data_IF_478074681689
#
_entry.id   IF_478074681689
#
_cell.length_a   1.000
_cell.length_b   1.000
_cell.length_c   1.000
_cell.angle_alpha   90.00
_cell.angle_beta   90.00
_cell.angle_gamma   90.00
#
_symmetry.space_group_name_H-M   'P 1'
#
loop_
_entity.id
_entity.type
_entity.pdbx_description
1 polymer ?
#
# COMPACT_ATOMS: atom_id res chain seq x y z
N UNK A 1 -10.90 19.45 14.70
CA UNK A 1 -11.37 18.10 13.98
C UNK A 1 -9.97 17.44 13.84
N UNK A 2 -9.75 15.97 14.03
CA UNK A 2 -8.13 15.99 13.19
C UNK A 2 -8.33 15.80 12.13
N UNK A 3 -7.33 16.27 11.95
CA UNK A 3 -6.91 15.91 10.28
C UNK A 3 -5.88 14.81 9.86
N UNK A 4 -6.38 14.21 8.85
CA UNK A 4 -5.18 12.61 8.35
C UNK A 4 -4.49 12.72 7.63
N UNK A 5 -3.15 12.39 6.98
CA UNK A 5 -2.74 12.67 6.00
C UNK A 5 -2.58 10.75 5.47
N UNK A 6 -3.29 10.26 4.15
CA UNK A 6 -3.63 8.99 4.22
C UNK A 6 -4.15 8.01 5.25
N UNK A 7 -3.36 7.52 5.95
CA UNK A 7 -3.79 6.77 7.02
C UNK A 7 -3.42 7.17 8.44
N UNK A 8 -2.56 8.20 8.75
CA UNK A 8 -2.06 9.11 9.68
C UNK A 8 -2.57 9.77 10.23
N UNK A 9 -3.38 9.81 11.40
CA UNK A 9 -3.99 10.84 12.36
C UNK A 9 -2.65 12.04 12.62
N UNK A 10 -2.90 13.26 11.98
CA UNK A 10 -2.38 14.49 12.33
C UNK A 10 -3.01 14.99 13.71
N UNK A 11 -2.28 15.62 14.43
CA UNK A 11 -3.48 16.32 15.73
C UNK A 11 -3.54 18.01 15.50
N UNK A 12 -4.53 18.54 15.66
CA UNK A 12 -4.35 19.56 15.05
C UNK A 12 -3.61 20.48 15.58
N UNK A 13 -2.51 20.99 14.47
CA UNK A 13 -1.14 22.05 14.39
C UNK A 13 -1.55 23.31 15.28
N UNK A 14 -0.67 23.45 16.19
CA UNK A 14 -0.40 24.48 17.05
C UNK A 14 -0.32 26.48 16.47
N UNK A 15 0.09 25.82 15.25
CA UNK A 15 0.54 26.94 13.82
C UNK A 15 0.94 26.06 12.84
N UNK A 16 -0.36 26.57 11.80
CA UNK A 16 -0.04 26.39 10.16
C UNK A 16 0.11 27.44 9.92
N UNK A 17 1.44 27.61 8.99
CA UNK A 17 2.34 27.87 7.91
C UNK A 17 1.41 28.14 7.02
N UNK A 18 0.92 28.59 5.79
CA UNK A 18 0.18 28.87 4.50
C UNK A 18 1.24 29.61 4.27
N UNK A 19 2.14 29.25 3.75
CA UNK A 19 3.26 30.53 2.14
C UNK A 19 1.36 30.23 0.86
N UNK A 20 0.94 30.95 0.72
CA UNK A 20 0.12 31.69 -0.24
C UNK A 20 0.92 31.26 -1.61
N UNK A 21 0.43 30.25 -2.34
CA UNK A 21 0.10 30.22 -3.68
C UNK A 21 0.01 31.37 -5.04
N UNK A 22 -0.36 32.36 -4.26
CA UNK A 22 -0.48 33.84 -4.93
C UNK A 22 1.24 34.67 -5.46
N UNK A 23 2.17 33.99 -4.59
CA UNK A 23 3.73 34.65 -4.77
C UNK A 23 3.94 33.92 -5.57
N UNK A 24 4.00 32.69 -5.97
CA UNK A 24 4.57 32.06 -6.73
C UNK A 24 3.84 32.31 -8.30
N UNK A 25 1.86 32.83 -7.96
CA UNK A 25 1.88 32.94 -9.42
C UNK A 25 2.08 34.70 -9.84
N UNK A 26 2.54 35.62 -9.04
CA UNK A 26 2.79 36.73 -9.36
C UNK A 26 4.46 36.57 -9.79
N UNK A 27 5.10 35.73 -9.44
CA UNK A 27 6.10 35.66 -10.22
C UNK A 27 6.41 35.05 -11.15
N UNK A 28 5.89 34.17 -12.01
CA UNK A 28 4.87 34.20 -13.28
C UNK A 28 4.38 35.08 -14.46
N UNK A 29 4.01 35.68 -13.81
CA UNK A 29 3.11 37.35 -14.56
C UNK A 29 3.85 38.38 -14.66
N UNK A 30 4.97 38.38 -13.37
CA UNK A 30 5.77 39.38 -13.02
C UNK A 30 6.65 39.50 -14.53
N UNK A 31 6.91 37.74 -14.84
CA UNK A 31 7.89 37.36 -16.26
C UNK A 31 7.80 37.47 -17.47
N UNK A 32 6.40 37.92 -17.39
CA UNK A 32 6.27 38.28 -19.02
C UNK A 32 6.60 39.69 -19.08
N UNK A 33 7.16 40.25 -18.57
CA UNK A 33 7.95 41.81 -18.52
C UNK A 33 9.56 41.94 -19.13
N UNK A 34 10.17 40.93 -18.92
CA UNK A 34 11.59 41.00 -19.31
C UNK A 34 12.20 39.63 -19.64
N UNK A 35 12.86 40.16 -20.64
CA UNK A 35 14.22 39.44 -21.47
C UNK A 35 15.18 38.41 -20.86
N UNK A 36 14.90 37.53 -19.70
CA UNK A 36 16.05 36.98 -19.16
C UNK A 36 15.60 35.48 -18.97
N UNK A 37 15.98 34.55 -19.67
CA UNK A 37 15.96 33.04 -19.29
C UNK A 37 16.71 33.42 -17.96
N UNK A 38 16.38 32.77 -16.76
CA UNK A 38 17.40 32.29 -15.66
C UNK A 38 16.44 31.14 -15.73
N UNK A 39 17.68 30.19 -15.90
CA UNK A 39 17.45 28.73 -15.16
C UNK A 39 16.99 29.13 -13.73
N UNK A 40 16.02 29.11 -13.56
CA UNK A 40 16.02 29.40 -11.83
C UNK A 40 16.02 27.37 -11.52
N UNK A 41 17.02 27.28 -10.52
CA UNK A 41 16.93 26.38 -9.78
C UNK A 41 16.25 26.81 -8.32
N UNK A 42 14.85 26.56 -8.73
CA UNK A 42 13.97 26.85 -7.33
C UNK A 42 13.95 25.52 -6.39
N UNK A 43 15.09 25.67 -5.40
CA UNK A 43 14.52 25.10 -4.43
C UNK A 43 12.95 25.52 -4.33
N UNK A 44 12.27 24.75 -4.58
CA UNK A 44 10.81 24.64 -4.42
C UNK A 44 10.60 24.66 -2.92
N UNK A 45 9.63 25.91 -2.32
CA UNK A 45 9.42 25.82 -0.41
C UNK A 45 8.25 24.94 -0.91
N UNK A 46 8.04 24.24 0.03
CA UNK A 46 6.35 23.20 0.53
C UNK A 46 5.18 24.16 0.21
N UNK A 47 4.74 23.61 -0.17
CA UNK A 47 3.17 24.55 -0.18
C UNK A 47 2.94 24.67 0.91
N UNK A 48 2.44 23.94 1.91
CA UNK A 48 2.24 23.61 3.39
C UNK A 48 3.02 23.28 4.39
N UNK A 49 2.93 23.80 5.42
CA UNK A 49 4.13 23.40 6.35
C UNK A 49 3.05 23.41 7.61
N UNK A 50 3.15 21.75 7.87
CA UNK A 50 2.12 21.48 9.49
C UNK A 50 2.74 20.75 10.32
N UNK A 51 3.13 21.87 11.86
CA UNK A 51 3.39 21.10 12.64
C UNK A 51 2.95 21.24 14.16
N UNK A 52 3.02 19.66 14.65
CA UNK A 52 1.72 19.77 15.39
C UNK A 52 2.50 18.98 16.55
N UNK A 53 1.91 18.29 17.71
CA UNK A 53 2.33 17.26 18.60
C UNK A 53 1.77 15.97 18.62
N UNK A 54 2.23 14.73 18.77
CA UNK A 54 1.79 13.28 19.23
C UNK A 54 1.93 13.60 20.86
N UNK A 55 0.94 13.28 21.47
CA UNK A 55 0.63 13.59 22.96
C UNK A 55 -0.52 12.08 23.86
N UNK A 56 0.21 11.00 23.24
CA UNK A 56 -0.60 10.13 23.64
C UNK A 56 -0.31 8.84 24.49
N UNK A 57 0.72 9.26 24.52
CA UNK A 57 1.49 8.63 25.78
C UNK A 57 3.26 7.69 25.07
N UNK A 58 3.72 7.42 25.74
CA UNK A 58 4.99 7.05 25.40
C UNK A 58 4.84 6.06 24.11
N UNK A 59 4.60 4.90 23.95
CA UNK A 59 4.20 4.13 23.43
C UNK A 59 3.02 3.91 21.33
N UNK A 60 2.20 4.89 21.81
CA UNK A 60 0.96 5.26 20.81
C UNK A 60 2.07 6.70 20.02
N UNK A 61 2.67 7.72 20.84
CA UNK A 61 3.57 8.57 20.38
C UNK A 61 4.42 8.58 19.24
N UNK A 62 5.44 7.15 19.75
CA UNK A 62 6.37 7.13 19.37
C UNK A 62 6.19 5.97 17.85
N UNK A 63 4.41 5.26 18.11
CA UNK A 63 4.15 4.71 16.81
C UNK A 63 4.05 5.56 15.61
N UNK A 64 3.21 6.43 15.86
CA UNK A 64 2.60 7.59 14.76
C UNK A 64 3.50 8.34 14.18
N UNK A 65 4.92 8.77 15.19
CA UNK A 65 5.98 9.32 14.88
C UNK A 65 6.78 8.50 14.15
N UNK A 66 7.13 7.64 14.17
CA UNK A 66 7.80 6.74 13.38
C UNK A 66 7.12 6.25 11.66
N UNK A 67 5.71 5.67 11.94
CA UNK A 67 5.07 5.51 10.71
C UNK A 67 4.91 6.85 10.04
N UNK A 68 4.87 8.24 10.54
CA UNK A 68 5.13 9.51 9.83
C UNK A 68 6.34 9.93 9.03
N UNK A 69 7.53 9.77 9.76
CA UNK A 69 8.35 9.77 8.97
C UNK A 69 8.87 8.48 7.97
N UNK A 70 8.48 7.86 8.12
CA UNK A 70 8.70 6.59 6.99
C UNK A 70 7.39 6.27 5.89
N UNK A 71 6.14 7.39 6.70
CA UNK A 71 5.46 7.92 5.10
C UNK A 71 5.99 8.57 4.22
N UNK A 72 7.04 9.50 4.67
CA UNK A 72 7.56 10.49 4.00
C UNK A 72 8.94 10.08 3.25
N UNK A 73 9.28 9.26 3.66
CA UNK A 73 10.52 8.60 2.90
C UNK A 73 10.00 7.50 1.96
N UNK A 74 8.84 6.89 2.06
CA UNK A 74 8.35 6.01 0.92
C UNK A 74 7.86 6.09 -0.24
N UNK A 75 8.07 5.67 -0.97
CA UNK A 75 7.51 5.70 -2.43
C UNK A 75 6.37 5.91 -3.07
N UNK A 76 5.53 5.99 -2.01
CA UNK A 76 4.21 6.44 -2.33
C UNK A 76 3.86 7.75 -3.01
N UNK A 77 3.00 7.25 -3.97
CA UNK A 77 2.77 9.19 -4.69
C UNK A 77 1.82 9.92 -3.79
N UNK A 78 1.49 10.79 -4.64
CA UNK A 78 0.38 11.63 -3.56
C UNK A 78 -0.84 11.38 -3.00
N UNK A 79 -0.54 11.76 -1.44
CA UNK A 79 -1.87 11.19 -1.09
C UNK A 79 -2.70 12.19 -0.18
N UNK A 80 -3.56 11.59 0.29
CA UNK A 80 -4.98 12.64 0.23
C UNK A 80 -4.66 13.20 1.92
N UNK A 81 -4.96 14.72 1.98
CA UNK A 81 -4.89 14.89 3.35
C UNK A 81 -6.68 15.56 3.19
N UNK A 82 -7.11 14.98 4.44
CA UNK A 82 -8.81 14.88 4.80
C UNK A 82 -8.50 15.25 6.75
N UNK A 83 -10.41 15.14 6.97
CA UNK A 83 -10.07 16.32 7.98
C UNK A 83 -9.76 17.79 8.33
N UNK A 84 -10.16 18.01 9.38
CA UNK A 84 -9.19 19.10 10.15
C UNK A 84 -10.32 20.30 9.63
N UNK A 85 -9.74 21.36 9.30
CA UNK A 85 -10.26 22.56 9.23
C UNK A 85 -10.28 22.61 7.50
N UNK A 86 -11.37 22.87 7.05
CA UNK A 86 -11.68 22.74 5.74
C UNK A 86 -11.03 23.50 4.25
N UNK A 87 -10.24 23.92 4.74
CA UNK A 87 -9.74 24.80 2.99
C UNK A 87 -8.36 23.40 2.93
N UNK A 88 -7.60 22.77 3.59
CA UNK A 88 -6.28 22.22 3.37
C UNK A 88 -7.08 21.10 2.54
N UNK A 89 -7.83 20.17 2.41
CA UNK A 89 -7.83 18.79 2.03
C UNK A 89 -7.79 19.09 0.56
N UNK A 90 -6.84 18.02 0.14
CA UNK A 90 -6.16 18.31 -1.25
C UNK A 90 -5.30 16.73 -1.23
N UNK A 91 -4.71 16.94 -2.65
CA UNK A 91 -3.42 15.58 -2.66
C UNK A 91 -2.20 16.37 -2.25
N UNK A 92 -1.71 15.68 -1.67
CA UNK A 92 -0.04 16.00 -1.42
C UNK A 92 1.40 15.17 -1.24
N UNK A 93 1.94 15.34 -2.51
CA UNK A 93 3.69 14.66 -2.14
C UNK A 93 4.15 15.32 -0.78
N UNK A 94 4.67 14.16 0.03
CA UNK A 94 5.45 14.82 1.08
C UNK A 94 6.56 14.59 1.00
N UNK A 95 7.07 16.11 0.89
CA UNK A 95 8.73 16.04 0.58
C UNK A 95 9.52 16.04 1.97
N UNK A 96 9.48 16.21 3.15
CA UNK A 96 9.24 15.84 4.58
C UNK A 96 8.98 15.72 5.58
N UNK A 97 9.40 14.73 6.18
CA UNK A 97 8.79 14.92 7.59
C UNK A 97 9.52 14.77 8.72
N UNK A 98 9.81 15.89 9.91
CA UNK A 98 10.84 16.14 10.64
C UNK A 98 10.00 15.43 12.06
N UNK A 99 10.52 14.24 12.63
CA UNK A 99 9.93 14.10 13.69
C UNK A 99 10.84 13.70 15.47
N UNK A 100 10.78 14.32 16.44
CA UNK A 100 11.55 14.61 17.48
C UNK A 100 11.02 14.54 18.99
N UNK A 101 11.25 13.30 19.61
CA UNK A 101 11.20 13.50 21.06
C UNK A 101 11.34 14.77 21.67
N UNK A 102 10.25 15.70 22.23
CA UNK A 102 10.17 17.34 22.85
C UNK A 102 11.14 17.44 23.75
N UNK A 103 11.72 15.73 24.59
CA UNK A 103 12.55 16.05 25.79
C UNK A 103 13.41 14.75 25.44
N UNK A 104 14.51 14.65 25.63
CA UNK A 104 15.26 13.40 25.40
C UNK A 104 15.47 12.37 26.52
N UNK A 105 14.88 12.68 27.68
CA UNK A 105 14.51 11.84 28.77
C UNK A 105 12.82 11.02 29.14
N UNK A 106 12.10 11.75 27.99
CA UNK A 106 10.62 11.39 28.27
C UNK A 106 10.14 11.37 26.38
N UNK A 107 9.56 9.85 26.65
CA UNK A 107 9.42 10.08 24.96
C UNK A 107 7.83 9.93 24.97
N UNK A 108 6.91 10.57 25.96
CA UNK A 108 5.63 10.73 25.95
C UNK A 108 5.14 11.46 24.79
N UNK A 109 5.73 12.79 24.62
CA UNK A 109 5.04 13.43 23.28
C UNK A 109 6.34 13.95 22.23
N UNK A 110 5.98 13.39 21.32
CA UNK A 110 6.76 13.92 19.82
C UNK A 110 6.36 15.30 19.15
N UNK A 111 7.03 16.00 18.57
CA UNK A 111 6.76 16.81 17.99
C UNK A 111 7.23 16.64 16.22
N UNK A 112 5.78 16.66 15.73
CA UNK A 112 6.61 17.06 14.44
C UNK A 112 6.59 18.08 13.42
N UNK A 113 6.95 18.23 12.29
CA UNK A 113 6.75 19.20 11.00
C UNK A 113 6.92 18.43 9.84
N UNK A 114 6.23 18.56 9.02
CA UNK A 114 6.00 17.77 7.89
C UNK A 114 5.64 19.37 6.58
N UNK A 115 6.29 18.85 5.70
CA UNK A 115 6.22 19.64 4.23
C UNK A 115 5.83 19.34 3.28
N UNK A 116 4.51 19.69 2.38
CA UNK A 116 3.81 19.29 1.94
C UNK A 116 4.07 19.86 0.50
N UNK A 117 3.95 19.17 -0.45
CA UNK A 117 3.63 19.87 -1.86
C UNK A 117 1.98 19.67 -2.72
N UNK A 118 1.58 20.70 -3.04
CA UNK A 118 0.38 20.25 -3.56
C UNK A 118 0.03 19.59 -4.90
N UNK A 119 -0.32 18.48 -4.87
CA UNK A 119 -0.72 17.88 -6.28
C UNK A 119 -1.93 18.03 -6.94
N UNK A 120 -2.69 18.63 -6.16
CA UNK A 120 -4.01 19.53 -6.49
C UNK A 120 -5.51 19.03 -5.81
N UNK A 121 -6.39 18.83 -6.27
CA UNK A 121 -7.67 18.40 -5.25
C UNK A 121 -8.59 17.29 -5.96
N UNK A 122 -9.55 17.08 -5.73
CA UNK A 122 -10.45 16.50 -6.45
C UNK A 122 -11.19 17.15 -7.59
N UNK A 123 -11.21 18.09 -7.88
CA UNK A 123 -11.47 19.16 -9.39
C UNK A 123 -10.08 19.70 -10.01
N UNK A 124 -9.56 19.44 -9.85
CA UNK A 124 -8.19 19.38 -10.67
C UNK A 124 -7.57 18.12 -11.03
N UNK A 125 -7.11 16.84 -10.49
CA UNK A 125 -6.85 15.53 -10.48
C UNK A 125 -8.33 14.80 -10.47
N UNK A 126 -8.18 13.36 -10.95
CA UNK A 126 -8.45 12.11 -10.98
C UNK A 126 -7.64 11.04 -9.70
N UNK A 127 -8.45 10.13 -9.18
CA UNK A 127 -7.08 9.02 -9.03
C UNK A 127 -7.09 8.53 -10.36
N UNK A 128 -5.83 7.92 -10.58
CA UNK A 128 -5.51 6.78 -11.70
C UNK A 128 -5.05 5.60 -11.21
N UNK A 129 -5.72 4.48 -11.72
CA UNK A 129 -4.77 2.92 -11.25
C UNK A 129 -4.43 3.14 -12.95
N UNK A 130 -2.97 2.67 -12.81
CA UNK A 130 -2.41 2.43 -14.20
C UNK A 130 -1.79 0.61 -14.02
N UNK A 131 -2.34 0.08 -15.42
CA UNK A 131 -1.90 -1.29 -15.69
C UNK A 131 -1.52 -1.74 -16.51
N UNK A 132 -0.33 -2.67 -16.52
CA UNK A 132 0.50 -3.26 -17.16
C UNK A 132 0.39 -4.76 -16.98
N UNK A 133 -1.15 -5.91 -17.59
CA UNK A 133 -0.94 -6.84 -17.46
C UNK A 133 0.16 -7.64 -18.07
N UNK A 134 0.80 -8.67 -17.78
CA UNK A 134 1.73 -9.74 -18.56
C UNK A 134 2.04 -10.84 -18.13
N UNK A 135 2.58 -11.84 -18.53
CA UNK A 135 2.46 -12.85 -18.45
C UNK A 135 4.31 -13.32 -17.61
N UNK A 136 4.12 -13.78 -16.47
CA UNK A 136 5.51 -13.71 -15.95
C UNK A 136 6.27 -14.94 -16.51
N UNK A 137 7.67 -15.28 -16.64
CA UNK A 137 8.26 -16.54 -17.37
C UNK A 137 9.52 -16.81 -16.75
N UNK A 138 9.69 -17.65 -15.75
CA UNK A 138 8.44 -18.88 -16.01
C UNK A 138 6.79 -18.62 -14.69
N UNK A 139 6.02 -19.21 -15.54
CA UNK A 139 4.92 -19.01 -14.90
C UNK A 139 5.03 -19.95 -13.69
N UNK A 140 3.50 -19.94 -13.00
CA UNK A 140 3.30 -20.79 -11.75
C UNK A 140 2.30 -21.57 -12.20
N UNK A 141 2.39 -23.22 -11.22
CA UNK A 141 1.56 -24.15 -11.42
C UNK A 141 -0.03 -23.99 -10.68
N UNK A 142 -0.03 -23.04 -10.20
CA UNK A 142 -1.08 -23.24 -8.99
C UNK A 142 -2.76 -22.87 -10.09
N UNK A 143 -2.92 -22.32 -10.84
CA UNK A 143 -3.88 -22.09 -11.92
C UNK A 143 -3.49 -21.68 -13.54
N UNK A 144 -4.39 -21.62 -14.55
CA UNK A 144 -4.58 -21.28 -15.60
C UNK A 144 -5.58 -20.43 -15.79
N UNK A 145 -6.00 -19.06 -15.17
CA UNK A 145 -6.77 -17.85 -15.43
C UNK A 145 -5.90 -16.64 -15.86
N UNK A 146 -6.48 -16.02 -16.93
CA UNK A 146 -6.15 -15.05 -17.59
C UNK A 146 -6.50 -14.05 -17.26
N UNK A 147 -7.57 -13.40 -16.02
CA UNK A 147 -8.19 -12.13 -16.32
C UNK A 147 -7.29 -11.63 -15.28
N UNK A 148 -7.02 -10.14 -15.51
CA UNK A 148 -6.02 -9.60 -14.75
C UNK A 148 -7.42 -8.31 -13.59
N UNK A 149 -6.98 -8.94 -12.86
CA UNK A 149 -8.72 -8.00 -11.75
C UNK A 149 -7.90 -7.33 -11.17
N UNK A 150 -8.55 -5.86 -11.24
CA UNK A 150 -7.61 -4.93 -10.65
C UNK A 150 -9.18 -4.04 -9.74
N UNK A 151 -8.79 -3.69 -8.50
CA UNK A 151 -9.95 -3.36 -7.45
C UNK A 151 -9.81 -2.07 -7.54
N UNK A 152 -11.04 -1.34 -7.59
CA UNK A 152 -11.50 0.32 -7.15
C UNK A 152 -12.00 0.27 -6.23
N UNK A 153 -12.30 1.32 -5.12
CA UNK A 153 -12.86 1.70 -4.15
C UNK A 153 -14.54 1.48 -4.68
N UNK A 154 -15.13 0.75 -4.56
CA UNK A 154 -17.04 0.80 -5.34
C UNK A 154 -17.69 2.05 -4.23
N UNK A 155 -17.04 3.14 -3.68
CA UNK A 155 -17.47 4.33 -3.13
C UNK A 155 -17.16 5.39 -4.54
N UNK A 156 -16.39 5.06 -5.55
CA UNK A 156 -15.58 5.70 -6.60
C UNK A 156 -16.93 6.09 -7.43
N UNK A 157 -16.49 7.24 -8.41
CA UNK A 157 -17.63 7.39 -8.98
C UNK A 157 -17.03 7.91 -10.49
N UNK A 158 -17.15 7.97 -11.39
CA UNK A 158 -16.92 8.33 -13.27
C UNK A 158 -15.90 7.29 -13.29
N UNK A 159 -16.32 5.86 -13.21
CA UNK A 159 -15.39 5.24 -13.45
C UNK A 159 -15.21 5.24 -14.82
N UNK A 160 -14.11 5.21 -15.52
CA UNK A 160 -13.87 5.09 -16.99
C UNK A 160 -12.67 4.34 -16.90
N UNK A 161 -11.98 3.61 -18.20
CA UNK A 161 -10.47 3.37 -18.43
C UNK A 161 -10.52 3.62 -19.91
N UNK A 162 -9.15 4.48 -19.70
CA UNK A 162 -8.90 5.52 -20.99
C UNK A 162 -7.38 4.99 -21.30
N UNK A 163 -7.19 4.99 -22.28
CA UNK A 163 -5.96 4.94 -23.56
C UNK A 163 -5.20 6.33 -23.77
N UNK A 164 -4.62 7.12 -23.11
CA UNK A 164 -4.39 8.31 -24.04
C UNK A 164 -3.38 8.64 -24.53
N UNK A 165 -2.48 7.37 -24.88
CA UNK A 165 -2.07 7.25 -25.97
C UNK A 165 -1.80 6.91 -27.15
N UNK A 166 -3.41 6.49 -27.36
CA UNK A 166 -4.03 6.41 -28.90
C UNK A 166 -4.26 7.39 -29.26
N UNK A 167 -4.84 7.06 -30.60
CA UNK A 167 -4.75 8.45 -31.62
C UNK A 167 -6.08 7.97 -32.25
N UNK A 168 -7.39 8.18 -32.14
CA UNK A 168 -7.88 8.91 -31.15
C UNK A 168 -7.72 8.25 -29.79
N UNK A 169 -7.84 9.40 -28.89
CA UNK A 169 -8.06 8.81 -27.07
C UNK A 169 -9.42 8.10 -27.26
N UNK A 170 -8.52 6.82 -26.81
CA UNK A 170 -9.59 5.99 -26.33
C UNK A 170 -10.55 5.75 -25.24
N UNK A 171 -11.58 5.88 -25.02
CA UNK A 171 -12.52 5.83 -23.77
C UNK A 171 -13.57 4.86 -23.62
N UNK A 172 -13.52 4.13 -22.62
CA UNK A 172 -14.87 3.21 -22.22
C UNK A 172 -15.15 3.09 -20.82
N UNK A 173 -16.47 3.01 -20.48
CA UNK A 173 -16.95 2.77 -19.30
C UNK A 173 -17.11 1.16 -18.74
N UNK A 174 -16.17 0.78 -18.13
CA UNK A 174 -15.98 -0.37 -17.52
C UNK A 174 -16.94 -0.85 -17.19
N UNK A 175 -17.81 -2.04 -16.81
CA UNK A 175 -18.58 -2.93 -15.74
C UNK A 175 -17.42 -3.69 -14.87
N UNK A 176 -17.75 -3.62 -13.59
CA UNK A 176 -16.98 -4.40 -12.64
C UNK A 176 -17.83 -5.54 -12.96
N UNK A 177 -16.76 -6.67 -12.63
CA UNK A 177 -17.20 -8.10 -12.49
C UNK A 177 -17.79 -8.07 -11.55
N UNK A 178 -17.30 -8.04 -10.13
CA UNK A 178 -17.83 -8.45 -8.74
C UNK A 178 -17.36 -7.09 -8.15
N UNK A 179 -18.29 -6.92 -6.97
CA UNK A 179 -18.10 -6.74 -6.00
C UNK A 179 -18.24 -7.15 -4.78
N UNK A 180 -16.43 -6.98 -3.78
CA UNK A 180 -16.21 -7.81 -2.47
C UNK A 180 -16.45 -7.03 -1.44
N UNK A 181 -16.72 -7.24 -0.30
CA UNK A 181 -16.74 -6.78 0.79
C UNK A 181 -15.62 -7.12 1.87
N UNK A 182 -14.83 -6.09 2.16
CA UNK A 182 -13.39 -6.68 3.35
C UNK A 182 -13.59 -5.89 4.42
N UNK A 183 -12.67 -6.06 5.26
CA UNK A 183 -12.78 -5.06 6.75
C UNK A 183 -12.96 -3.92 6.19
N UNK A 184 -12.89 -3.15 5.28
CA UNK A 184 -12.17 -2.14 5.54
C UNK A 184 -13.53 -0.76 4.23
N UNK A 185 -14.30 -2.25 3.52
CA UNK A 185 -15.30 -1.24 2.70
C UNK A 185 -15.28 -2.44 1.48
N UNK A 186 -16.44 -1.69 0.36
CA UNK A 186 -16.24 -2.35 -0.49
C UNK A 186 -15.72 -1.89 -1.81
N UNK A 187 -14.94 -3.32 -2.22
CA UNK A 187 -14.38 -2.74 -3.39
C UNK A 187 -14.89 -3.92 -4.75
N UNK A 188 -15.01 -3.12 -5.94
CA UNK A 188 -15.25 -3.22 -7.60
C UNK A 188 -14.23 -3.52 -8.02
N UNK A 189 -14.19 -4.97 -8.32
CA UNK A 189 -13.15 -5.60 -9.37
C UNK A 189 -13.65 -5.16 -10.92
N UNK A 190 -12.55 -4.75 -11.16
CA UNK A 190 -12.50 -4.86 -13.01
C UNK A 190 -11.35 -5.73 -13.72
N UNK A 191 -11.85 -6.32 -15.02
CA UNK A 191 -10.48 -7.34 -15.72
C UNK A 191 -10.14 -6.15 -16.52
N UNK A 192 -9.09 -6.09 -16.36
CA UNK A 192 -8.17 -5.11 -17.43
C UNK A 192 -8.32 -5.42 -18.39
N UNK A 193 -8.25 -6.95 -18.35
CA UNK A 193 -7.82 -7.75 -19.96
C UNK A 193 -9.06 -7.91 -21.31
N UNK A 194 -10.53 -7.75 -20.43
CA UNK A 194 -11.52 -8.08 -20.95
C UNK A 194 -11.60 -6.31 -21.76
N UNK A 195 -11.23 -5.22 -21.45
CA UNK A 195 -11.23 -4.36 -21.77
C UNK A 195 -11.10 -4.01 -23.09
N UNK A 196 -11.27 -3.00 -24.22
CA UNK A 196 -11.21 -2.83 -25.65
C UNK A 196 -10.34 -2.05 -25.93
N UNK A 197 -9.47 -1.50 -24.66
CA UNK A 197 -8.67 -0.95 -25.07
C UNK A 197 -7.03 -2.01 -24.39
N UNK A 198 -5.73 -1.68 -25.29
CA UNK A 198 -4.79 -2.62 -25.35
C UNK A 198 -3.99 -2.07 -23.95
N UNK A 199 -3.87 -0.82 -23.60
CA UNK A 199 -3.16 -0.18 -22.73
C UNK A 199 -4.56 0.92 -21.35
N UNK A 200 -4.78 -0.15 -20.81
CA UNK A 200 -5.94 0.70 -20.13
C UNK A 200 -5.74 1.68 -18.75
N UNK A 201 -5.61 2.87 -18.82
CA UNK A 201 -5.54 3.69 -17.23
C UNK A 201 -7.40 3.61 -16.40
N UNK A 202 -7.13 3.21 -15.52
CA UNK A 202 -8.48 3.21 -15.16
C UNK A 202 -8.51 4.37 -14.34
N UNK A 203 -9.26 5.73 -14.44
CA UNK A 203 -9.76 6.86 -13.90
C UNK A 203 -10.62 7.05 -13.00
N UNK A 204 -10.84 7.65 -11.96
CA UNK A 204 -12.17 7.43 -11.33
C UNK A 204 -11.87 8.87 -9.97
N UNK A 205 -13.61 8.99 -9.62
CA UNK A 205 -12.86 10.47 -8.43
C UNK A 205 -14.10 9.39 -6.97
N UNK A 206 -13.20 9.54 -5.79
CA UNK A 206 -13.10 9.10 -4.91
C UNK A 206 -13.42 10.04 -3.57
N UNK A 207 -13.85 10.29 -2.68
CA UNK A 207 -13.61 10.52 -1.81
C UNK A 207 -12.40 10.33 -0.66
N UNK A 208 -11.77 11.73 -0.33
CA UNK A 208 -10.66 11.13 -0.03
C UNK A 208 -9.93 10.44 1.10
N UNK A 209 -11.00 9.80 1.96
CA UNK A 209 -11.12 9.34 3.22
C UNK A 209 -11.21 7.97 2.79
N UNK A 210 -11.84 7.77 1.64
CA UNK A 210 -13.01 6.63 1.19
C UNK A 210 -11.80 5.40 0.64
N UNK A 211 -10.63 6.24 -0.36
CA UNK A 211 -9.96 5.59 -0.39
C UNK A 211 -8.36 4.86 0.32
N UNK A 212 -8.35 5.24 1.26
CA UNK A 212 -7.56 4.97 1.81
C UNK A 212 -7.42 3.59 3.22
N UNK A 213 -9.05 3.94 3.38
CA UNK A 213 -9.51 2.70 3.98
C UNK A 213 -9.52 1.32 3.48
N UNK A 214 -9.55 1.09 1.87
CA UNK A 214 -9.33 -0.17 1.54
C UNK A 214 -8.05 -0.31 0.86
N UNK A 215 -7.23 0.83 0.81
CA UNK A 215 -6.03 0.11 0.10
C UNK A 215 -4.78 -1.10 1.16
N UNK A 216 -4.08 -1.38 0.19
CA UNK A 216 -3.36 -2.41 0.66
C UNK A 216 -2.43 -2.32 2.34
N UNK A 217 -1.74 -2.88 3.16
CA UNK A 217 -1.12 -2.30 4.20
C UNK A 217 -0.03 -3.59 4.59
N UNK A 218 0.80 -3.09 5.06
CA UNK A 218 1.75 -3.77 5.53
C UNK A 218 2.01 -3.79 6.97
N UNK A 219 2.61 -4.64 8.06
CA UNK A 219 2.16 -3.79 9.55
C UNK A 219 3.76 -4.48 9.74
N UNK A 220 4.27 -4.28 10.68
CA UNK A 220 5.30 -4.85 11.49
C UNK A 220 4.28 -4.95 12.84
N UNK A 221 4.38 -5.97 13.29
CA UNK A 221 3.98 -6.34 15.04
C UNK A 221 3.95 -5.91 16.15
N UNK A 222 5.36 -5.82 16.16
CA UNK A 222 6.67 -4.97 17.31
C UNK A 222 6.25 -6.11 18.53
N UNK A 223 6.21 -7.47 17.86
CA UNK A 223 5.84 -8.86 19.26
C UNK A 223 4.82 -8.09 19.70
N UNK A 224 3.42 -7.71 19.08
CA UNK A 224 2.51 -7.96 19.44
C UNK A 224 1.43 -9.13 18.67
N UNK A 225 0.88 -9.53 19.51
CA UNK A 225 0.14 -10.79 19.09
C UNK A 225 -1.16 -10.70 18.29
N UNK A 226 -1.64 -9.32 18.76
CA UNK A 226 -3.14 -8.58 18.55
C UNK A 226 -2.71 -7.24 17.44
N UNK A 227 -3.40 -6.82 16.65
CA UNK A 227 -3.48 -5.60 16.09
C UNK A 227 -4.22 -4.66 16.94
N UNK A 228 -4.92 -5.08 17.77
CA UNK A 228 -5.51 -3.69 18.35
C UNK A 228 -5.26 -4.48 20.17
N UNK A 229 -5.19 -2.93 20.70
CA UNK A 229 -4.95 -3.37 21.98
C UNK A 229 -6.70 -2.73 22.33
N UNK A 230 -7.35 -3.21 23.16
CA UNK A 230 -8.71 -2.71 23.85
C UNK A 230 -8.42 -2.68 25.28
N UNK A 231 -9.04 -1.66 25.76
CA UNK A 231 -9.70 -0.62 26.79
C UNK A 231 -10.68 -0.09 27.02
N UNK A 232 -10.99 0.08 27.82
CA UNK A 232 -12.50 1.33 28.31
C UNK A 232 -12.26 2.06 28.08
N UNK A 233 -11.68 2.71 27.46
CA UNK A 233 -11.24 4.10 26.67
C UNK A 233 -11.54 3.93 25.07
N UNK A 234 -11.89 2.43 24.90
CA UNK A 234 -11.57 2.23 22.88
C UNK A 234 -10.65 1.80 22.89
N UNK A 235 -10.63 1.05 21.54
CA UNK A 235 -9.53 0.05 21.08
C UNK A 235 -8.28 1.26 19.72
N UNK A 236 -7.21 0.78 20.55
CA UNK A 236 -6.07 1.14 19.45
C UNK A 236 -5.47 0.23 18.61
N UNK A 237 -4.75 0.64 17.57
CA UNK A 237 -3.49 -0.19 17.12
C UNK A 237 -2.77 0.28 17.52
N UNK A 238 -1.72 -1.53 17.65
CA UNK A 238 -0.96 -2.01 18.12
C UNK A 238 0.23 -2.31 17.22
N UNK A 239 -0.13 -2.39 16.20
CA UNK A 239 0.74 -2.68 14.96
C UNK A 239 1.15 -1.82 14.05
N UNK A 240 2.28 -1.41 13.89
CA UNK A 240 2.91 -0.07 12.75
C UNK A 240 2.63 -0.15 11.20
N UNK A 241 1.90 0.47 11.37
CA UNK A 241 1.99 0.60 9.76
C UNK A 241 3.11 1.12 8.80
N UNK A 242 3.92 -0.13 7.71
CA UNK A 242 5.31 0.14 7.16
C UNK A 242 5.14 0.82 5.96
N UNK A 243 6.03 1.92 5.58
CA UNK A 243 5.88 2.32 4.30
C UNK A 243 7.29 2.73 3.40
N UNK A 244 8.37 2.02 4.95
CA UNK A 244 9.43 1.74 3.95
C UNK A 244 9.86 0.53 3.75
N UNK A 245 10.26 0.17 2.78
CA UNK A 245 10.86 -1.05 2.13
C UNK A 245 12.27 -1.62 2.77
N UNK A 246 13.00 -1.06 3.77
CA UNK A 246 13.90 -0.80 4.12
C UNK A 246 13.70 -0.69 5.48
N UNK A 247 12.72 -0.97 6.02
CA UNK A 247 12.05 -1.35 7.84
C UNK A 247 12.44 -2.51 8.10
N UNK A 248 13.28 -2.29 9.09
CA UNK A 248 13.95 -3.35 9.88
C UNK A 248 12.68 -3.54 11.01
N UNK A 249 12.11 -4.94 10.70
CA UNK A 249 11.24 -5.63 11.67
C UNK A 249 11.52 -5.77 12.99
N UNK A 250 10.89 -5.67 14.03
CA UNK A 250 10.67 -5.86 15.48
C UNK A 250 10.06 -7.05 15.98
N UNK A 251 9.04 -7.48 14.88
CA UNK A 251 8.39 -8.70 14.97
C UNK A 251 8.14 -9.17 13.39
N UNK A 252 7.09 -9.94 13.55
CA UNK A 252 6.38 -10.63 11.83
C UNK A 252 5.84 -9.84 11.68
N UNK A 253 6.23 -9.65 10.33
CA UNK A 253 5.51 -8.71 9.01
C UNK A 253 4.24 -9.38 8.80
N UNK A 254 3.33 -8.46 8.09
CA UNK A 254 1.92 -8.71 7.85
C UNK A 254 1.59 -8.36 6.52
N UNK A 255 0.80 -8.81 5.46
CA UNK A 255 0.51 -8.00 4.48
C UNK A 255 -0.64 -8.23 4.70
N UNK A 256 -1.98 -7.34 4.46
CA UNK A 256 -3.18 -7.46 4.51
C UNK A 256 -4.24 -6.20 3.80
N UNK A 257 -5.21 -6.78 2.76
CA UNK A 257 -5.64 -5.98 1.87
C UNK A 257 -7.09 -5.67 2.39
N UNK A 258 -7.57 -6.19 3.84
CA UNK A 258 -9.12 -6.57 3.99
C UNK A 258 -10.25 -7.64 3.83
N UNK A 259 -9.35 -8.95 2.82
CA UNK A 259 -9.89 -10.61 2.39
C UNK A 259 -8.89 -11.07 3.04
N UNK A 260 -7.53 -11.06 2.54
CA UNK A 260 -6.33 -11.94 3.40
C UNK A 260 -5.73 -11.16 3.77
N UNK A 261 -5.12 -11.59 5.17
CA UNK A 261 -3.73 -11.63 6.43
C UNK A 261 -2.84 -12.24 6.04
N UNK A 262 -1.80 -12.34 5.77
CA UNK A 262 -0.59 -13.00 5.77
C UNK A 262 0.58 -12.46 7.05
N UNK A 263 0.85 -13.29 7.86
CA UNK A 263 1.73 -12.80 8.88
C UNK A 263 3.17 -14.11 8.82
N UNK A 264 4.03 -13.25 8.65
CA UNK A 264 4.97 -13.76 8.40
C UNK A 264 6.02 -13.59 9.76
N UNK A 265 6.42 -14.93 10.18
CA UNK A 265 7.58 -14.56 11.11
C UNK A 265 8.70 -15.27 10.98
N UNK A 266 9.88 -14.33 11.01
CA UNK A 266 11.05 -14.70 10.66
C UNK A 266 11.78 -15.50 11.91
N UNK A 267 12.84 -16.62 11.61
CA UNK A 267 13.94 -17.01 12.72
C UNK A 267 14.62 -15.67 12.81
N UNK A 268 14.82 -15.40 14.29
CA UNK A 268 15.93 -14.60 14.54
C UNK A 268 17.07 -15.24 15.40
N UNK A 269 18.01 -14.53 15.62
CA UNK A 269 19.05 -15.12 16.86
C UNK A 269 18.51 -15.53 18.66
N UNK A 270 17.49 -15.16 18.81
CA UNK A 270 16.67 -15.46 19.89
C UNK A 270 15.88 -16.42 19.41
N UNK A 271 14.96 -16.45 18.26
CA UNK A 271 14.07 -17.22 18.48
C UNK A 271 14.21 -17.95 17.00
N UNK A 272 14.61 -19.36 17.03
CA UNK A 272 14.70 -20.00 15.86
C UNK A 272 13.64 -20.73 15.36
N UNK A 273 12.09 -20.00 15.46
CA UNK A 273 11.05 -20.65 14.54
C UNK A 273 10.93 -19.64 13.71
N UNK A 274 10.33 -20.03 13.13
CA UNK A 274 9.62 -19.09 11.86
C UNK A 274 8.35 -19.75 11.12
N UNK A 275 7.03 -19.14 10.69
CA UNK A 275 5.77 -19.05 10.46
C UNK A 275 5.46 -18.62 9.37
N UNK A 276 4.50 -19.27 9.05
CA UNK A 276 3.66 -18.09 7.95
C UNK A 276 1.98 -18.66 8.03
N UNK A 277 1.26 -17.70 8.73
CA UNK A 277 -0.09 -17.49 9.15
C UNK A 277 -0.84 -16.57 8.31
N UNK A 278 -1.87 -18.03 7.65
CA UNK A 278 -3.03 -16.94 6.92
C UNK A 278 -4.48 -17.04 6.99
N UNK A 279 -4.88 -15.65 7.31
CA UNK A 279 -6.20 -15.46 7.86
C UNK A 279 -7.06 -14.80 6.46
N UNK A 280 -8.38 -15.34 6.46
CA UNK A 280 -9.23 -14.83 5.63
C UNK A 280 -10.41 -14.27 6.14
N UNK A 281 -11.07 -13.34 5.41
CA UNK A 281 -12.17 -12.22 5.97
C UNK A 281 -13.35 -12.88 6.07
N UNK A 282 -14.27 -12.75 6.88
CA UNK A 282 -15.56 -13.18 6.21
C UNK A 282 -16.41 -11.79 6.53
N UNK A 283 -16.88 -11.28 5.69
CA UNK A 283 -17.68 -10.09 6.17
C UNK A 283 -19.00 -10.50 6.73
N UNK A 284 -19.23 -11.38 6.07
CA UNK A 284 -20.79 -11.98 6.59
C UNK A 284 -20.82 -12.75 8.31
N UNK A 285 -19.67 -12.88 8.45
CA UNK A 285 -19.26 -12.90 10.32
C UNK A 285 -18.71 -11.41 10.89
N UNK A 286 -17.87 -10.94 10.18
CA UNK A 286 -17.69 -9.77 10.74
C UNK A 286 -16.09 -9.76 11.36
N UNK A 287 -15.59 -11.13 10.72
CA UNK A 287 -14.67 -12.03 11.27
C UNK A 287 -12.96 -12.52 10.96
N UNK A 288 -12.15 -12.56 11.26
CA UNK A 288 -11.08 -13.37 10.68
C UNK A 288 -11.22 -14.59 11.13
N UNK A 289 -10.56 -15.36 10.09
CA UNK A 289 -11.11 -16.97 10.34
C UNK A 289 -9.40 -17.77 9.76
N UNK A 290 -8.57 -18.04 10.31
CA UNK A 290 -7.62 -19.25 10.39
C UNK A 290 -7.95 -19.75 8.70
N UNK A 291 -6.95 -20.04 7.46
CA UNK A 291 -6.69 -20.69 6.54
C UNK A 291 -5.90 -21.91 6.65
N UNK A 292 -6.33 -23.10 7.14
CA UNK A 292 -5.61 -24.43 7.26
C UNK A 292 -4.41 -25.29 6.10
N UNK A 293 -3.01 -24.08 6.18
CA UNK A 293 -2.49 -24.78 5.44
C UNK A 293 -1.64 -26.30 5.74
N UNK A 294 -1.48 -27.22 4.50
CA UNK A 294 -0.77 -28.11 4.71
C UNK A 294 0.58 -28.38 5.38
N UNK A 295 0.83 -28.93 6.61
CA UNK A 295 1.60 -28.63 7.16
C UNK A 295 3.10 -30.19 7.60
N UNK A 296 3.97 -30.28 7.45
CA UNK A 296 4.56 -31.08 7.93
C UNK A 296 4.78 -31.87 9.78
N UNK A 297 5.00 -33.15 9.71
CA UNK A 297 4.92 -33.95 8.99
C UNK A 297 3.08 -34.68 9.04
N UNK A 298 3.09 -34.85 7.72
CA UNK A 298 1.50 -35.56 7.37
C UNK A 298 1.30 -35.66 6.48
N UNK A 299 0.60 -34.06 5.76
CA UNK A 299 0.23 -33.73 4.87
C UNK A 299 1.46 -33.45 3.52
N UNK A 300 1.98 -33.04 3.92
CA UNK A 300 3.91 -32.80 3.49
C UNK A 300 4.86 -33.89 3.89
N UNK A 301 6.06 -34.29 3.28
CA UNK A 301 6.72 -34.72 3.00
C UNK A 301 8.42 -33.79 3.70
N UNK A 302 8.25 -32.79 3.37
CA UNK A 302 9.24 -31.75 3.81
C UNK A 302 8.44 -30.41 4.55
N UNK A 303 9.35 -30.07 5.74
CA UNK A 303 8.81 -28.49 6.40
C UNK A 303 9.79 -27.75 5.96
N UNK A 304 8.59 -26.67 4.82
CA UNK A 304 9.20 -25.54 4.23
C UNK A 304 8.44 -24.62 5.42
N UNK A 305 9.67 -23.70 5.35
CA UNK A 305 9.42 -22.30 6.67
C UNK A 305 10.24 -20.89 6.01
N UNK A 306 9.67 -19.69 6.21
CA UNK A 306 9.64 -18.47 5.20
C UNK A 306 10.70 -18.30 6.44
N UNK A 307 12.22 -17.80 5.53
CA UNK A 307 13.34 -17.80 6.64
C UNK A 307 13.54 -15.66 6.59
N UNK A 308 13.61 -15.55 4.88
CA UNK A 308 13.62 -13.93 5.42
C UNK A 308 12.37 -13.32 4.22
N UNK A 309 11.99 -12.12 4.48
CA UNK A 309 11.40 -11.72 3.67
C UNK A 309 11.78 -10.16 3.09
N UNK A 310 11.95 -9.90 1.94
CA UNK A 310 12.44 -8.90 1.10
C UNK A 310 11.00 -8.04 0.89
N UNK A 311 11.23 -6.31 1.23
CA UNK A 311 9.63 -5.80 0.59
C UNK A 311 10.41 -5.03 -0.48
N UNK A 312 9.70 -5.67 -1.72
CA UNK A 312 9.76 -4.88 -2.94
C UNK A 312 9.12 -3.79 -3.76
N UNK A 313 8.02 -3.69 -3.18
CA UNK A 313 7.41 -2.50 -3.68
C UNK A 313 6.16 -2.60 -2.66
N UNK A 314 6.14 -0.80 -1.89
CA UNK A 314 5.17 -0.85 -1.47
C UNK A 314 4.05 0.21 -1.81
N UNK A 315 3.01 0.15 -2.38
CA UNK A 315 1.96 0.70 -3.11
C UNK A 315 0.57 0.83 -2.61
N UNK A 316 -0.84 1.91 -3.01
CA UNK A 316 -1.91 2.00 -2.26
C UNK A 316 -2.86 0.98 -2.68
N UNK A 317 -2.40 -0.10 -3.99
CA UNK A 317 -3.02 -0.65 -4.72
C UNK A 317 -2.51 -2.25 -4.52
N UNK A 318 -1.24 -2.53 -4.60
CA UNK A 318 -0.41 -3.64 -3.83
C UNK A 318 0.44 -3.52 -3.00
N UNK A 319 1.15 -4.53 -2.81
CA UNK A 319 2.43 -5.05 -2.10
C UNK A 319 2.98 -6.21 -2.57
N UNK A 320 4.33 -5.95 -2.88
CA UNK A 320 5.24 -7.22 -2.77
C UNK A 320 6.62 -6.93 -2.27
N UNK A 321 6.65 -8.81 -2.33
CA UNK A 321 7.97 -8.94 -1.45
C UNK A 321 8.21 -10.14 -1.99
N UNK A 322 9.85 -10.40 -1.44
CA UNK A 322 10.49 -11.89 -2.22
C UNK A 322 10.47 -12.28 -0.42
N UNK A 323 9.87 -13.91 -0.87
CA UNK A 323 10.02 -14.67 0.69
C UNK A 323 11.02 -15.81 -0.25
N UNK A 324 12.14 -16.00 1.39
CA UNK A 324 12.46 -17.05 0.95
C UNK A 324 12.34 -17.93 2.00
N UNK A 325 11.95 -18.99 1.66
CA UNK A 325 12.04 -20.49 2.44
C UNK A 325 13.15 -21.33 2.35
N UNK A 326 13.20 -22.05 3.32
CA UNK A 326 14.14 -23.28 3.86
C UNK A 326 13.47 -24.55 4.22
N UNK A 327 13.95 -25.95 3.74
CA UNK A 327 13.37 -26.64 3.92
C UNK A 327 13.89 -27.31 4.97
N UNK A 328 13.44 -27.27 6.41
CA UNK A 328 14.15 -27.84 7.82
C UNK A 328 14.15 -28.90 8.47
N UNK A 329 13.13 -29.64 8.01
CA UNK A 329 13.10 -30.73 7.65
C UNK A 329 12.28 -31.53 6.83
N UNK A 330 12.67 -32.90 6.67
CA UNK A 330 11.69 -33.49 5.68
C UNK A 330 12.84 -34.20 4.27
N UNK A 331 12.50 -34.66 3.27
CA UNK A 331 13.22 -35.06 2.06
C UNK A 331 14.43 -34.08 1.30
N UNK A 332 14.03 -32.61 1.61
CA UNK A 332 14.66 -31.82 0.50
C UNK A 332 15.27 -30.83 1.74
N UNK A 333 15.62 -31.67 3.28
CA UNK A 333 16.18 -30.43 4.29
C UNK A 333 17.22 -29.94 3.88
N UNK A 334 17.85 -28.89 3.98
CA UNK A 334 19.03 -27.69 3.83
C UNK A 334 18.40 -27.19 2.55
N UNK A 335 17.44 -27.63 1.75
CA UNK A 335 17.01 -26.44 0.68
C UNK A 335 16.84 -25.67 0.30
N UNK A 336 17.05 -24.50 -0.28
CA UNK A 336 16.58 -23.16 -0.22
C UNK A 336 15.23 -22.61 -1.25
N UNK A 337 14.43 -22.06 -1.48
CA UNK A 337 13.86 -21.72 -2.45
C UNK A 337 12.87 -20.03 -2.21
N UNK A 338 13.32 -19.48 -3.17
CA UNK A 338 12.41 -18.05 -3.27
C UNK A 338 11.47 -18.22 -4.07
N UNK A 339 10.64 -17.11 -3.29
CA UNK A 339 9.17 -16.89 -4.04
C UNK A 339 8.42 -15.52 -3.81
N UNK A 340 8.32 -14.64 -5.30
CA UNK A 340 7.93 -13.31 -4.69
C UNK A 340 6.32 -13.99 -4.90
N UNK A 341 5.67 -13.01 -3.89
CA UNK A 341 4.56 -12.70 -3.40
C UNK A 341 3.95 -10.97 -3.44
N UNK A 342 2.69 -11.42 -4.36
CA UNK A 342 2.07 -10.02 -4.27
C UNK A 342 0.68 -10.27 -3.80
N UNK A 343 0.29 -9.12 -3.30
CA UNK A 343 -1.23 -8.92 -2.57
C UNK A 343 -1.48 -7.57 -3.06
N UNK A 344 -2.63 -7.68 -3.77
CA UNK A 344 -3.04 -6.40 -4.31
C UNK A 344 -4.62 -6.06 -3.97
N UNK A 345 -5.20 -4.85 -3.84
CA UNK A 345 -6.42 -4.47 -2.89
C UNK A 345 -7.97 -5.34 -3.80
N UNK A 346 -8.49 -5.89 -2.68
CA UNK A 346 -9.29 -6.30 -2.96
C UNK A 346 -9.34 -8.20 -3.76
N UNK A 347 -8.44 -8.45 -3.73
CA UNK A 347 -8.17 -9.93 -4.18
C UNK A 347 -8.50 -10.59 -3.33
N UNK A 348 -8.91 -12.41 -3.19
CA UNK A 348 -9.12 -13.14 -2.23
C UNK A 348 -7.73 -14.17 -1.64
N UNK A 349 -6.93 -13.91 -2.87
CA UNK A 349 -5.78 -14.52 -3.05
C UNK A 349 -4.18 -13.53 -3.08
N UNK A 350 -3.25 -14.32 -2.94
CA UNK A 350 -2.02 -13.95 -3.15
C UNK A 350 -1.00 -14.28 -4.05
N UNK A 351 -0.70 -13.36 -5.46
CA UNK A 351 0.05 -13.67 -6.45
C UNK A 351 1.25 -14.19 -6.47
N UNK A 352 1.54 -15.19 -6.46
CA UNK A 352 2.61 -16.64 -6.09
C UNK A 352 3.58 -16.50 -7.69
N UNK A 353 4.40 -15.92 -7.84
CA UNK A 353 5.36 -15.81 -9.06
C UNK A 353 6.79 -16.41 -8.86
N UNK A 354 7.68 -17.44 -9.58
CA UNK A 354 8.61 -17.69 -9.43
C UNK A 354 9.79 -16.12 -10.12
N UNK A 355 10.90 -16.11 -9.14
CA UNK A 355 11.23 -14.95 -9.32
C UNK A 355 12.40 -15.03 -10.65
N UNK A 356 12.74 -14.01 -11.18
CA UNK A 356 13.28 -14.30 -12.83
C UNK A 356 14.76 -14.61 -12.67
N UNK A 357 15.68 -14.83 -11.62
CA UNK A 357 16.59 -15.56 -10.92
C UNK A 357 16.56 -16.85 -10.55
N UNK A 358 15.46 -17.58 -10.87
CA UNK A 358 14.82 -19.16 -10.37
C UNK A 358 14.63 -19.18 -11.65
N UNK A 359 15.16 -20.34 -12.43
CA UNK A 359 14.91 -21.09 -13.72
C UNK A 359 14.08 -22.54 -13.21
N UNK A 360 14.23 -22.90 -12.09
CA UNK A 360 13.99 -24.60 -11.61
C UNK A 360 12.03 -23.88 -11.13
N UNK A 361 11.59 -25.42 -11.31
CA UNK A 361 9.62 -25.31 -10.55
C UNK A 361 10.05 -24.84 -8.98
N UNK A 362 8.70 -24.91 -8.37
CA UNK A 362 8.57 -24.58 -7.32
C UNK A 362 9.11 -26.14 -7.06
N UNK A 363 9.48 -26.43 -5.67
CA UNK A 363 9.38 -28.13 -4.86
C UNK A 363 7.73 -28.46 -4.90
N UNK A 364 7.83 -29.37 -4.58
CA UNK A 364 6.09 -29.65 -5.00
C UNK A 364 5.45 -29.46 -3.44
N UNK A 365 6.22 -29.94 -2.44
CA UNK A 365 5.57 -29.46 -1.05
C UNK A 365 5.40 -28.40 -0.68
N UNK A 366 6.56 -27.42 -1.12
CA UNK A 366 6.07 -26.26 -0.95
C UNK A 366 5.38 -25.13 -2.18
N UNK A 367 4.91 -25.83 -3.22
CA UNK A 367 3.65 -25.60 -3.50
C UNK A 367 2.43 -25.89 -3.41
N UNK A 368 2.65 -27.34 -2.53
CA UNK A 368 1.75 -27.81 -1.72
C UNK A 368 0.75 -27.18 -0.94
N UNK A 369 1.57 -26.44 0.08
CA UNK A 369 1.64 -25.27 0.76
C UNK A 369 1.05 -24.06 0.84
N UNK A 370 1.37 -23.96 -0.54
CA UNK A 370 1.15 -22.41 -1.08
C UNK A 370 -0.33 -22.90 -1.80
N UNK A 371 -0.46 -23.52 -2.63
CA UNK A 371 -1.82 -23.79 -2.97
C UNK A 371 -2.85 -23.14 -2.34
N UNK A 372 -3.55 -23.87 -1.52
CA UNK A 372 -4.44 -22.98 -0.39
C UNK A 372 -4.66 -21.38 -0.60
N UNK A 373 -3.92 -20.77 -0.68
CA UNK A 373 -3.76 -19.46 -0.62
C UNK A 373 -3.17 -18.34 -1.94
N UNK A 374 -3.13 -19.48 -3.09
CA UNK A 374 -1.93 -18.77 -4.38
C UNK A 374 -3.21 -18.00 -5.24
N UNK A 375 -3.14 -17.33 -6.32
CA UNK A 375 -4.02 -17.18 -6.81
C UNK A 375 -4.08 -17.97 -8.53
N UNK A 376 -5.17 -18.13 -9.02
CA UNK A 376 -5.08 -19.10 -10.18
C UNK A 376 -4.77 -18.66 -11.44
N UNK A 377 -4.74 -16.91 -10.95
CA UNK A 377 -4.39 -16.01 -12.54
C UNK A 377 -2.97 -16.00 -12.91
N UNK A 378 -2.84 -16.75 -13.83
CA UNK A 378 -0.88 -16.20 -14.41
C UNK A 378 -0.99 -14.99 -15.16
N UNK A 379 -1.73 -13.91 -14.85
CA UNK A 379 -1.28 -13.02 -15.55
C UNK A 379 -1.41 -11.74 -14.20
N UNK A 380 -0.49 -11.45 -14.15
CA UNK A 380 0.30 -9.90 -13.11
C UNK A 380 -0.78 -8.49 -13.67
N UNK A 381 -1.56 -8.57 -12.79
CA UNK A 381 -2.45 -6.84 -13.34
C UNK A 381 -1.07 -5.75 -13.41
N UNK A 382 -0.23 -5.66 -12.83
CA UNK A 382 0.82 -4.47 -12.93
C UNK A 382 0.43 -3.46 -12.07
N UNK A 383 -0.61 -3.55 -11.35
CA UNK A 383 -1.65 -2.21 -11.05
C UNK A 383 -0.54 -1.64 -10.34
N UNK A 384 -0.73 0.02 -10.57
CA UNK A 384 -0.28 1.01 -9.94
C UNK A 384 -1.40 2.47 -9.72
N UNK A 385 -0.83 2.42 -8.10
CA UNK A 385 -1.66 4.06 -7.50
C UNK A 385 -1.23 5.24 -8.08
N UNK A 386 -1.79 6.16 -8.79
CA UNK A 386 -1.62 7.51 -8.81
C UNK A 386 -2.24 8.48 -9.01
N UNK A 387 -2.40 9.47 -9.75
CA UNK A 387 -3.20 10.26 -9.96
C UNK A 387 -2.74 11.27 -11.72
N UNK A 388 -3.97 11.77 -12.25
CA UNK A 388 -3.97 11.60 -13.56
C UNK A 388 -4.53 13.21 -13.48
N UNK A 389 -3.90 14.58 -14.28
CA UNK A 389 -4.80 15.83 -14.67
C UNK A 389 -6.50 15.47 -15.33
N UNK A 390 -7.42 15.94 -14.41
CA UNK A 390 -8.11 16.37 -15.58
C UNK A 390 -8.40 17.07 -16.79
N UNK A 391 -7.83 17.74 -17.04
CA UNK A 391 -7.40 18.46 -18.22
C UNK A 391 -6.41 17.47 -19.19
N UNK A 392 -5.80 16.58 -18.98
CA UNK A 392 -4.99 15.21 -19.84
C UNK A 392 -6.23 14.66 -20.36
N UNK A 393 -6.75 14.19 -19.53
CA UNK A 393 -8.00 13.37 -20.19
C UNK A 393 -9.16 14.36 -20.31
N UNK A 394 -9.40 15.19 -20.54
CA UNK A 394 -10.49 16.03 -21.05
C UNK A 394 -10.41 15.40 -22.85
N UNK A 395 -11.64 15.38 -23.44
CA UNK A 395 -11.78 15.79 -24.96
C UNK A 395 -13.01 16.87 -25.41
#
# INVERSE_FOLDING_TARGET
>A
MTATIYKIPIPEATVPTEQDALGTQLSEQGVLGSDAIVEALSSQAADLTLTGRYAYGSYYSELLANELEELADSSVSAVPLYGGAGNRAGYYQIESAQVEPVHAGGRDIWEYTLSLTSAGTRKSQFQALETSPSQPSPGHPFGNETDALVGVPAAARLVRAVDSTSSPTQRVQPTPVETISTEFGDVDLYDATALSIDDPVFIYDVEKDAQPAVDVRVYDTRGRDSKFIESDSGRVRAWQSVFARDHEFTGSVVFENGLLRLTIDEPTNADATASLDVEAYDAGADSWSAVDLPAYPGTLDTDWQPVDVDLVHIGQASVRAQVEFEAVAGVEEGDVYALDVELERGRSEVGVWIPESVREAIPADLQTMIDPIAATSTVDSGVEQGLVAREEVRL
#
